data_IF_142364409234
#
_entry.id   IF_142364409234
#
_cell.length_a   1.000
_cell.length_b   1.000
_cell.length_c   1.000
_cell.angle_alpha   90.00
_cell.angle_beta   90.00
_cell.angle_gamma   90.00
#
_symmetry.space_group_name_H-M   'P 1'
#
loop_
_entity.id
_entity.type
_entity.pdbx_description
1 polymer ?
#
# COMPACT_ATOMS: atom_id res chain seq x y z
N UNK A 1 16.71 -36.96 3.72
CA UNK A 1 17.90 -36.84 2.48
C UNK A 1 17.35 -36.29 1.05
N UNK A 2 16.85 -34.91 0.68
CA UNK A 2 15.85 -34.56 -0.26
C UNK A 2 16.61 -34.71 -1.90
N UNK A 3 16.99 -35.44 -2.62
CA UNK A 3 17.61 -34.80 -3.63
C UNK A 3 16.79 -34.21 -4.52
N UNK A 4 18.06 -32.48 -4.47
CA UNK A 4 17.68 -31.64 -6.01
C UNK A 4 17.99 -31.82 -7.05
N UNK A 5 17.07 -32.66 -8.19
CA UNK A 5 18.11 -32.37 -9.36
C UNK A 5 18.07 -31.23 -10.38
N UNK A 6 19.35 -31.05 -10.60
CA UNK A 6 19.75 -29.86 -11.20
C UNK A 6 19.48 -29.88 -12.92
N UNK A 7 18.67 -29.85 -13.57
CA UNK A 7 18.78 -29.17 -15.11
C UNK A 7 19.81 -28.02 -15.06
N UNK A 8 20.61 -28.20 -16.08
CA UNK A 8 21.23 -27.16 -16.55
C UNK A 8 21.05 -26.36 -18.30
N UNK A 9 20.88 -25.52 -17.99
CA UNK A 9 20.40 -25.38 -19.26
C UNK A 9 21.71 -24.75 -20.23
N UNK A 10 21.95 -25.31 -21.63
CA UNK A 10 23.10 -24.91 -22.31
C UNK A 10 23.00 -23.06 -22.72
N UNK A 11 23.98 -22.61 -22.18
CA UNK A 11 23.94 -21.13 -23.26
C UNK A 11 25.51 -21.32 -23.70
N UNK A 12 24.68 -20.65 -25.22
CA UNK A 12 25.66 -20.35 -26.45
C UNK A 12 25.17 -18.99 -26.46
N UNK A 13 27.25 -18.78 -26.59
CA UNK A 13 27.27 -17.00 -26.80
C UNK A 13 26.86 -16.81 -27.62
N UNK A 14 26.13 -15.53 -28.03
CA UNK A 14 26.05 -14.77 -29.46
C UNK A 14 25.46 -13.47 -28.64
N UNK A 15 26.09 -12.22 -29.02
CA UNK A 15 26.06 -10.81 -28.49
C UNK A 15 24.41 -10.43 -29.31
N UNK A 16 23.36 -10.09 -28.71
CA UNK A 16 22.39 -9.68 -28.90
C UNK A 16 22.14 -8.19 -28.07
N UNK A 17 22.16 -7.06 -28.28
CA UNK A 17 21.60 -6.02 -27.41
C UNK A 17 20.84 -6.52 -26.04
N UNK A 18 20.98 -5.67 -25.47
CA UNK A 18 19.70 -5.66 -24.18
C UNK A 18 18.61 -5.15 -24.45
N UNK A 19 17.49 -6.32 -24.87
CA UNK A 19 16.66 -6.07 -25.01
C UNK A 19 15.77 -4.87 -23.50
N UNK A 20 15.10 -3.91 -23.65
CA UNK A 20 14.52 -3.18 -22.99
C UNK A 20 13.92 -4.19 -22.46
N UNK A 21 14.01 -4.29 -21.26
CA UNK A 21 13.20 -5.22 -20.04
C UNK A 21 11.97 -4.45 -20.02
N UNK A 22 10.79 -4.43 -20.97
CA UNK A 22 9.55 -4.39 -20.60
C UNK A 22 8.90 -5.42 -19.63
N UNK A 23 9.68 -5.40 -18.42
CA UNK A 23 9.08 -5.57 -16.91
C UNK A 23 7.66 -5.62 -17.57
N UNK A 24 6.98 -7.35 -17.67
CA UNK A 24 5.86 -7.38 -17.91
C UNK A 24 5.75 -7.15 -15.83
N UNK A 25 5.16 -5.95 -15.87
CA UNK A 25 4.63 -6.01 -14.66
C UNK A 25 3.50 -7.05 -13.90
N UNK A 26 3.90 -7.75 -13.25
CA UNK A 26 3.12 -8.66 -12.70
C UNK A 26 2.42 -7.72 -11.86
N UNK A 27 0.76 -7.85 -12.03
CA UNK A 27 -0.10 -7.01 -12.04
C UNK A 27 -0.02 -7.38 -10.42
N UNK A 28 -0.06 -5.98 -9.44
CA UNK A 28 0.02 -6.16 -8.42
C UNK A 28 -1.47 -6.63 -7.88
N UNK A 29 -2.44 -5.89 -8.71
CA UNK A 29 -3.74 -6.26 -8.76
C UNK A 29 -3.67 -7.95 -8.78
N UNK A 30 -3.64 -8.08 -10.09
CA UNK A 30 -2.87 -9.89 -10.06
C UNK A 30 -2.60 -10.82 -9.03
N UNK A 31 -1.39 -10.71 -8.20
CA UNK A 31 -0.64 -10.63 -7.20
C UNK A 31 -1.96 -10.99 -5.92
N UNK A 32 -2.32 -9.95 -5.82
CA UNK A 32 -3.93 -9.69 -4.67
C UNK A 32 -4.69 -10.83 -5.02
N UNK A 33 -5.20 -10.74 -6.23
CA UNK A 33 -6.36 -11.66 -6.31
C UNK A 33 -6.03 -13.22 -6.54
N UNK A 34 -4.93 -13.36 -6.67
CA UNK A 34 -4.43 -14.72 -6.53
C UNK A 34 -4.08 -15.31 -5.46
N UNK A 35 -2.93 -14.44 -4.43
CA UNK A 35 -3.02 -15.05 -3.32
C UNK A 35 -3.14 -14.61 -2.07
N UNK A 36 -2.80 -13.16 -2.19
CA UNK A 36 -3.21 -12.55 -0.73
C UNK A 36 -4.75 -11.61 -0.63
N UNK A 37 -5.67 -11.76 -1.80
CA UNK A 37 -7.12 -11.63 -1.24
C UNK A 37 -7.33 -11.85 -0.31
N UNK A 38 -7.15 -13.66 -0.20
CA UNK A 38 -7.62 -14.80 0.63
C UNK A 38 -6.97 -14.79 2.64
N UNK A 39 -6.25 -13.90 2.52
CA UNK A 39 -5.32 -14.08 4.00
C UNK A 39 -4.86 -12.65 3.90
N UNK A 40 -5.53 -11.14 3.53
CA UNK A 40 -5.22 -10.02 3.69
C UNK A 40 -5.79 -9.79 4.97
N UNK A 41 -6.78 -9.79 5.26
CA UNK A 41 -7.05 -9.72 6.60
C UNK A 41 -6.51 -10.05 7.89
N UNK A 42 -6.24 -11.52 7.57
CA UNK A 42 -6.17 -12.08 8.50
C UNK A 42 -4.09 -12.12 8.71
N UNK A 43 -3.14 -11.44 7.45
CA UNK A 43 -1.96 -11.19 7.27
C UNK A 43 -1.61 -9.87 8.60
N UNK A 44 -2.88 -8.71 8.44
CA UNK A 44 -2.90 -7.87 9.55
C UNK A 44 -3.31 -8.20 10.86
N UNK A 45 -3.93 -9.08 11.14
CA UNK A 45 -4.36 -9.51 12.32
C UNK A 45 -5.74 -9.04 12.84
N UNK A 46 -5.84 -8.67 14.30
CA UNK A 46 -7.06 -7.81 14.64
C UNK A 46 -7.51 -6.55 14.12
N UNK A 47 -8.40 -6.69 12.85
CA UNK A 47 -8.90 -5.69 12.51
C UNK A 47 -9.20 -4.69 13.47
N UNK A 48 -10.20 -4.67 14.39
CA UNK A 48 -10.93 -3.39 15.08
C UNK A 48 -9.92 -2.99 15.88
N UNK A 49 -8.47 -3.80 16.30
CA UNK A 49 -7.12 -2.97 17.79
C UNK A 49 -6.56 -2.23 16.05
N UNK A 50 -6.42 -2.66 14.82
CA UNK A 50 -5.62 -1.97 13.14
C UNK A 50 -6.55 -0.44 13.37
N UNK A 51 -7.72 -0.85 13.35
CA UNK A 51 -8.68 0.34 12.56
C UNK A 51 -8.77 1.41 13.97
N UNK A 52 -8.88 0.80 15.28
CA UNK A 52 -8.42 1.73 16.58
C UNK A 52 -7.43 2.39 16.30
N UNK A 53 -5.67 2.03 16.20
CA UNK A 53 -4.49 2.32 15.86
C UNK A 53 -4.91 3.55 14.83
N UNK A 54 -5.18 3.01 14.00
CA UNK A 54 -5.09 4.09 12.86
C UNK A 54 -5.89 5.51 13.04
N UNK A 55 -7.07 5.14 13.98
CA UNK A 55 -8.13 6.16 14.85
C UNK A 55 -7.11 7.17 15.43
N UNK A 56 -6.23 6.07 16.35
CA UNK A 56 -5.72 7.25 17.13
C UNK A 56 -4.87 8.17 16.59
N UNK A 57 -4.03 7.23 15.38
CA UNK A 57 -3.30 8.03 14.68
C UNK A 57 -3.86 9.34 14.27
N UNK A 58 -4.53 9.23 13.60
CA UNK A 58 -5.54 10.63 12.63
C UNK A 58 -5.59 11.86 13.84
N UNK A 59 -6.59 11.00 15.14
CA UNK A 59 -6.87 11.95 15.63
C UNK A 59 -5.68 12.75 16.85
N UNK A 60 -4.96 12.47 16.76
CA UNK A 60 -3.16 12.79 17.36
C UNK A 60 -3.03 13.76 16.49
N UNK A 61 -2.74 13.43 15.05
CA UNK A 61 -2.50 15.17 13.92
C UNK A 61 -3.46 15.86 13.96
N UNK A 62 -4.69 15.75 14.62
CA UNK A 62 -5.42 16.85 14.38
C UNK A 62 -6.81 16.20 13.26
N UNK A 63 -6.51 15.36 12.77
CA UNK A 63 -7.66 15.44 11.14
C UNK A 63 -8.74 14.45 11.31
N UNK A 64 -9.53 15.00 12.68
CA UNK A 64 -11.33 14.25 12.35
C UNK A 64 -11.81 15.60 11.67
N UNK A 65 -13.00 14.90 11.23
CA UNK A 65 -13.96 15.96 10.04
C UNK A 65 -14.37 17.51 11.17
N UNK A 66 -13.93 18.32 9.95
CA UNK A 66 -14.00 19.90 11.32
C UNK A 66 -15.73 19.69 10.95
N UNK A 67 -16.28 19.53 10.15
CA UNK A 67 -17.68 19.44 10.09
C UNK A 67 -18.30 18.13 9.62
N UNK A 68 -19.97 17.76 10.00
CA UNK A 68 -20.38 17.11 9.69
C UNK A 68 -20.48 17.22 7.68
N UNK A 69 -20.83 16.47 7.49
CA UNK A 69 -20.71 15.92 5.56
C UNK A 69 -19.17 16.14 5.13
N UNK A 70 -18.17 16.79 5.89
CA UNK A 70 -16.67 16.72 5.21
C UNK A 70 -16.34 15.51 4.97
N UNK A 71 -15.65 15.70 3.46
CA UNK A 71 -15.09 14.59 2.79
C UNK A 71 -13.71 14.10 3.29
N UNK A 72 -13.28 12.80 3.14
CA UNK A 72 -12.24 12.37 3.18
C UNK A 72 -12.19 10.94 1.63
N UNK A 73 -10.75 10.73 1.12
CA UNK A 73 -10.42 9.94 0.83
C UNK A 73 -9.54 8.76 0.88
N UNK A 74 -9.52 7.59 0.75
CA UNK A 74 -8.91 6.36 1.23
C UNK A 74 -8.34 5.96 -0.02
N UNK A 75 -6.98 6.22 -0.38
CA UNK A 75 -6.50 5.55 -1.76
C UNK A 75 -5.47 4.48 -1.16
N UNK A 76 -6.12 3.22 -1.86
CA UNK A 76 -5.55 1.92 -1.39
C UNK A 76 -6.44 1.41 -0.32
N UNK A 77 -7.37 1.03 -0.36
CA UNK A 77 -8.39 1.24 1.31
C UNK A 77 -8.26 -0.17 1.49
N UNK A 78 -8.17 -1.11 0.21
CA UNK A 78 -7.95 -2.45 0.81
C UNK A 78 -9.24 -2.85 1.42
N UNK A 79 -8.49 -3.74 2.65
CA UNK A 79 -10.04 -4.23 3.72
C UNK A 79 -10.68 -3.09 4.46
N UNK A 80 -10.32 -1.42 4.29
CA UNK A 80 -10.39 -0.76 4.95
C UNK A 80 -10.37 -0.05 6.60
N UNK A 81 -9.03 -0.54 6.67
CA UNK A 81 -8.89 -0.04 8.25
C UNK A 81 -8.62 1.67 8.49
N UNK A 82 -8.27 2.16 7.44
CA UNK A 82 -8.23 3.22 7.64
C UNK A 82 -9.39 4.54 6.82
N UNK A 83 -10.19 3.30 6.26
CA UNK A 83 -11.26 3.90 5.85
C UNK A 83 -12.59 3.84 6.99
N UNK A 84 -12.35 3.21 7.86
CA UNK A 84 -13.64 2.84 9.07
C UNK A 84 -12.92 3.94 10.06
N UNK A 85 -11.36 3.46 10.42
CA UNK A 85 -10.98 4.83 11.51
C UNK A 85 -11.41 6.32 10.98
N UNK A 86 -11.42 6.75 9.43
CA UNK A 86 -11.66 7.85 8.94
C UNK A 86 -13.19 8.52 9.62
N UNK A 87 -14.35 7.28 9.13
CA UNK A 87 -15.48 7.36 9.44
C UNK A 87 -16.16 7.98 10.59
N UNK A 88 -15.26 6.68 11.80
CA UNK A 88 -15.51 7.14 12.73
C UNK A 88 -15.00 8.60 13.69
N UNK A 89 -14.25 8.89 12.70
CA UNK A 89 -13.90 10.22 13.31
C UNK A 89 -14.70 11.50 12.57
N UNK A 90 -15.83 11.18 12.03
CA UNK A 90 -16.82 12.06 11.08
C UNK A 90 -16.86 12.38 10.01
N UNK A 91 -15.63 11.85 9.11
CA UNK A 91 -15.18 11.68 7.65
C UNK A 91 -16.15 11.29 7.13
N UNK A 92 -17.11 11.44 6.08
CA UNK A 92 -17.68 10.70 4.92
C UNK A 92 -16.44 10.40 4.07
N UNK A 93 -16.45 9.15 3.74
CA UNK A 93 -14.97 8.61 3.29
C UNK A 93 -15.70 8.11 1.57
N UNK A 94 -14.44 8.40 0.84
CA UNK A 94 -14.76 7.74 -0.57
C UNK A 94 -13.14 6.75 -0.91
N UNK A 95 -13.51 5.34 -0.37
CA UNK A 95 -12.59 4.71 -0.16
C UNK A 95 -12.27 3.69 -1.84
N UNK A 96 -10.77 4.28 -2.31
CA UNK A 96 -10.70 3.39 -3.47
C UNK A 96 -9.93 2.47 -3.63
N UNK A 97 -9.91 1.11 -4.12
CA UNK A 97 -8.90 0.15 -4.03
C UNK A 97 -9.43 -0.28 -5.91
N UNK A 98 -8.56 -0.76 -5.95
CA UNK A 98 -8.40 -1.63 -7.36
C UNK A 98 -8.76 -3.43 -7.28
N UNK A 99 -8.99 -3.70 -5.89
CA UNK A 99 -9.25 -5.38 -5.72
C UNK A 99 -10.86 -5.09 -5.26
N UNK A 100 -11.87 -5.58 -5.96
CA UNK A 100 -12.76 -6.29 -5.57
C UNK A 100 -13.62 -6.77 -4.84
N UNK A 101 -12.41 -7.91 -3.99
CA UNK A 101 -12.85 -8.66 -3.29
C UNK A 101 -12.30 -8.17 -1.60
N UNK A 102 -11.06 -7.40 -2.00
CA UNK A 102 -11.34 -6.39 -0.71
C UNK A 102 -11.84 -5.33 -0.25
N UNK A 103 -12.20 -4.70 -1.61
CA UNK A 103 -13.51 -3.38 -1.24
C UNK A 103 -14.80 -4.30 -0.73
N UNK A 104 -15.04 -5.62 -1.14
CA UNK A 104 -16.30 -6.34 -0.47
C UNK A 104 -16.61 -6.40 1.05
N UNK A 105 -15.07 -6.60 1.07
CA UNK A 105 -14.79 -6.80 2.29
C UNK A 105 -14.90 -5.63 3.44
N UNK A 106 -14.29 -4.69 2.91
CA UNK A 106 -14.17 -3.13 3.44
C UNK A 106 -16.00 -2.50 3.16
N UNK A 107 -17.19 -2.79 2.57
CA UNK A 107 -18.17 -2.68 2.93
C UNK A 107 -18.81 -3.49 3.58
N UNK A 108 -18.77 -4.70 3.76
CA UNK A 108 -19.32 -5.40 5.43
C UNK A 108 -18.92 -4.80 6.57
N UNK A 109 -17.60 -4.33 6.95
CA UNK A 109 -17.22 -3.52 8.09
C UNK A 109 -17.27 -2.05 8.40
N UNK A 110 -18.01 -1.69 7.06
CA UNK A 110 -18.12 0.02 6.92
C UNK A 110 -19.63 -0.08 7.00
N UNK A 111 -20.46 -1.35 7.41
CA UNK A 111 -21.73 -0.62 7.18
C UNK A 111 -22.15 -0.21 8.25
N UNK A 112 -23.41 0.83 8.05
CA UNK A 112 -23.99 1.94 8.47
C UNK A 112 -22.81 3.29 9.20
N UNK A 113 -21.51 3.09 7.94
CA UNK A 113 -20.70 4.62 8.57
C UNK A 113 -20.97 5.14 6.68
N UNK A 114 -20.47 5.89 6.87
CA UNK A 114 -20.72 7.19 5.79
C UNK A 114 -19.77 6.75 4.64
N UNK A 115 -19.60 5.56 3.92
CA UNK A 115 -18.23 4.93 3.37
C UNK A 115 -18.94 4.69 1.84
N UNK A 116 -18.56 5.33 0.84
CA UNK A 116 -19.06 5.12 -0.77
C UNK A 116 -17.69 4.28 -1.07
N UNK A 117 -17.21 3.19 -1.14
CA UNK A 117 -16.09 1.93 -1.81
C UNK A 117 -16.12 1.90 -3.48
N UNK A 118 -15.42 2.69 -3.76
CA UNK A 118 -15.20 3.06 -5.50
C UNK A 118 -14.21 1.52 -5.88
N UNK A 119 -14.21 0.97 -7.07
CA UNK A 119 -13.28 0.03 -7.53
C UNK A 119 -12.47 0.69 -8.87
N UNK A 120 -11.68 1.40 -8.76
CA UNK A 120 -10.63 1.93 -9.84
C UNK A 120 -9.46 1.85 -9.25
N UNK A 121 -8.45 2.51 -10.08
CA UNK A 121 -7.41 3.05 -10.19
C UNK A 121 -6.75 4.03 -9.06
N UNK A 122 -6.45 3.93 -8.06
CA UNK A 122 -6.46 4.82 -6.94
C UNK A 122 -5.98 6.59 -8.03
N UNK A 123 -5.06 6.57 -8.91
CA UNK A 123 -4.31 7.46 -10.01
C UNK A 123 -5.78 8.55 -10.59
N UNK A 124 -7.11 7.55 -10.61
CA UNK A 124 -8.31 7.91 -11.35
C UNK A 124 -8.98 8.59 -10.32
N UNK A 125 -8.68 8.53 -8.76
CA UNK A 125 -9.27 9.33 -7.45
C UNK A 125 -10.41 10.41 -8.32
N UNK A 126 -9.49 11.67 -8.62
CA UNK A 126 -9.89 12.89 -8.74
C UNK A 126 -11.44 12.50 -9.41
N UNK A 127 -11.83 11.92 -10.32
CA UNK A 127 -13.35 11.63 -11.17
C UNK A 127 -14.52 11.38 -10.27
N UNK A 128 -14.10 11.01 -8.93
CA UNK A 128 -14.62 10.05 -7.89
C UNK A 128 -15.24 11.28 -6.83
N UNK A 129 -14.75 12.48 -7.05
CA UNK A 129 -14.64 13.60 -6.25
C UNK A 129 -15.95 14.36 -6.39
N UNK A 130 -17.15 14.73 -4.87
CA UNK A 130 -18.33 15.39 -5.34
C UNK A 130 -18.05 16.93 -4.94
N UNK A 131 -16.51 17.47 -4.63
CA UNK A 131 -16.11 18.64 -4.09
C UNK A 131 -14.70 18.32 -3.69
N UNK A 132 -14.14 19.21 -2.51
CA UNK A 132 -12.88 19.31 -2.33
C UNK A 132 -12.52 18.43 -1.10
N UNK A 133 -12.22 17.52 -0.91
CA UNK A 133 -11.92 16.57 0.13
C UNK A 133 -10.88 18.00 0.88
N UNK A 134 -11.44 17.55 2.69
CA UNK A 134 -10.32 17.94 3.63
C UNK A 134 -9.05 16.84 3.85
N UNK A 135 -9.47 15.33 3.68
CA UNK A 135 -7.99 14.78 3.79
C UNK A 135 -8.22 13.69 2.61
N UNK A 136 -7.05 13.81 2.31
CA UNK A 136 -6.72 11.98 1.34
C UNK A 136 -5.05 11.18 2.38
N UNK A 137 -5.62 10.23 2.45
CA UNK A 137 -5.07 8.99 2.90
C UNK A 137 -4.77 8.69 1.97
N UNK A 138 -3.19 7.73 1.72
CA UNK A 138 -2.72 7.13 0.67
C UNK A 138 -1.62 5.86 2.18
N UNK A 139 -1.91 5.22 2.39
CA UNK A 139 -1.82 4.16 3.60
C UNK A 139 -1.34 3.16 3.05
N UNK A 140 -0.32 2.49 4.54
CA UNK A 140 -0.09 0.71 4.21
C UNK A 140 0.50 0.49 3.14
N UNK A 141 1.39 1.04 2.70
CA UNK A 141 2.84 0.48 1.64
C UNK A 141 1.85 1.10 0.17
N UNK A 142 0.82 1.27 0.20
CA UNK A 142 0.27 1.68 -1.04
C UNK A 142 1.23 2.87 -2.11
N UNK A 143 1.90 3.87 -1.29
CA UNK A 143 2.65 4.35 -2.62
C UNK A 143 3.63 4.36 -3.11
N UNK A 144 3.97 2.79 -2.75
CA UNK A 144 5.46 2.47 -3.36
C UNK A 144 4.98 1.28 -4.33
N UNK A 145 3.68 0.97 -4.50
CA UNK A 145 2.54 0.57 -5.25
C UNK A 145 2.63 0.70 -6.87
N UNK A 146 2.77 2.19 -6.44
CA UNK A 146 2.50 2.76 -8.18
C UNK A 146 3.88 2.48 -8.96
N UNK A 147 3.43 2.54 -10.20
CA UNK A 147 3.90 1.84 -11.33
C UNK A 147 5.94 2.71 -11.39
N UNK A 148 6.00 3.66 -10.91
CA UNK A 148 7.34 4.49 -11.32
C UNK A 148 7.44 5.81 -10.20
N UNK A 149 8.16 6.71 -9.91
CA UNK A 149 9.02 7.78 -9.26
C UNK A 149 7.90 8.97 -9.56
N UNK A 150 7.64 9.12 -10.94
CA UNK A 150 6.82 10.19 -11.36
C UNK A 150 5.26 9.82 -11.45
N UNK A 151 5.00 8.68 -11.34
CA UNK A 151 3.43 8.55 -11.34
C UNK A 151 3.47 8.69 -9.69
N UNK A 152 4.39 8.92 -8.59
CA UNK A 152 3.98 9.32 -7.32
C UNK A 152 3.85 11.09 -7.24
N UNK A 153 5.04 11.51 -8.17
CA UNK A 153 5.24 12.98 -8.27
C UNK A 153 3.69 13.50 -8.99
N UNK A 154 3.38 12.85 -9.97
CA UNK A 154 1.88 13.18 -10.53
C UNK A 154 0.23 12.78 -9.06
N UNK A 155 0.46 12.24 -8.68
CA UNK A 155 -0.24 11.47 -7.40
C UNK A 155 -0.40 12.87 -6.04
N UNK A 156 1.07 13.52 -5.68
CA UNK A 156 1.02 14.68 -5.48
C UNK A 156 0.99 15.84 -6.25
N UNK A 157 0.77 15.89 -7.10
CA UNK A 157 -0.04 17.13 -7.99
C UNK A 157 -1.13 17.55 -7.88
N UNK A 158 -1.58 15.91 -8.04
CA UNK A 158 -3.42 15.54 -8.25
C UNK A 158 -4.03 15.72 -6.94
N UNK A 159 -3.02 15.13 -6.30
CA UNK A 159 -4.20 15.37 -4.50
C UNK A 159 -3.82 16.94 -3.96
N UNK A 160 -2.58 17.39 -4.13
CA UNK A 160 -2.66 19.34 -4.00
C UNK A 160 -3.45 19.88 -4.30
N UNK A 161 -4.26 19.67 -5.65
CA UNK A 161 -4.93 20.13 -6.93
C UNK A 161 -6.37 20.26 -6.66
N UNK A 162 -6.87 18.67 -5.81
CA UNK A 162 -7.96 18.11 -5.20
C UNK A 162 -8.31 18.70 -4.12
N UNK A 163 -7.60 18.95 -2.87
CA UNK A 163 -7.56 18.99 -1.47
C UNK A 163 -8.27 20.51 -1.33
N UNK A 164 -9.08 21.17 -0.28
CA UNK A 164 -9.68 21.68 0.15
C UNK A 164 -8.38 22.54 0.68
N UNK A 165 -8.74 24.40 0.99
CA UNK A 165 -7.83 25.08 1.75
C UNK A 165 -7.44 24.33 3.09
N UNK A 166 -5.78 24.40 3.47
CA UNK A 166 -5.56 23.24 4.81
C UNK A 166 -5.82 22.02 5.03
N UNK A 167 -6.36 21.52 3.73
CA UNK A 167 -6.70 19.79 3.99
C UNK A 167 -5.03 19.67 4.05
N UNK A 168 -5.47 18.06 4.53
CA UNK A 168 -4.20 17.49 4.38
C UNK A 168 -3.88 16.04 3.66
N UNK A 169 -2.61 15.80 3.43
CA UNK A 169 -2.19 14.48 2.33
C UNK A 169 -1.71 13.51 3.85
N UNK A 170 -1.98 12.08 4.02
CA UNK A 170 -1.21 11.60 4.89
C UNK A 170 -0.61 10.45 4.12
N UNK A 171 0.20 10.11 4.53
CA UNK A 171 1.30 9.06 3.61
C UNK A 171 1.64 8.21 4.84
N UNK A 172 1.72 6.95 4.87
CA UNK A 172 2.36 6.01 5.51
C UNK A 172 2.96 5.20 3.80
N UNK A 173 4.40 4.51 4.58
CA UNK A 173 5.20 3.60 3.26
C UNK A 173 6.46 3.37 4.23
N UNK A 174 6.84 1.95 3.14
CA UNK A 174 8.38 1.54 3.79
C UNK A 174 9.17 2.11 2.93
N UNK A 175 10.28 2.79 3.46
CA UNK A 175 11.51 2.88 2.83
C UNK A 175 12.21 1.60 2.52
N UNK A 176 12.23 1.24 1.01
CA UNK A 176 13.21 0.30 0.79
C UNK A 176 14.52 0.68 -0.18
N UNK A 177 15.05 2.33 0.14
CA UNK A 177 16.24 2.96 -0.16
C UNK A 177 17.61 2.33 -0.03
N UNK A 178 17.48 0.98 1.40
CA UNK A 178 18.29 0.54 1.59
C UNK A 178 18.26 -0.98 1.75
N UNK A 179 18.91 -1.12 0.76
CA UNK A 179 18.85 -2.73 0.50
C UNK A 179 19.34 -3.41 2.32
N UNK A 180 18.22 -5.17 2.65
CA UNK A 180 18.56 -5.39 2.81
C UNK A 180 19.45 -6.84 3.21
N UNK A 181 20.20 -7.35 4.09
CA UNK A 181 21.37 -8.17 3.26
C UNK A 181 21.25 -9.88 3.81
N UNK A 182 21.82 -10.37 3.16
CA UNK A 182 21.78 -12.16 3.52
C UNK A 182 20.44 -12.75 4.27
N UNK A 183 20.15 -12.97 5.50
CA UNK A 183 18.77 -13.65 5.96
C UNK A 183 17.81 -12.80 5.90
N UNK A 184 18.30 -11.52 6.32
CA UNK A 184 17.46 -10.35 6.60
C UNK A 184 16.42 -10.03 5.51
N UNK A 185 17.28 -10.63 4.66
CA UNK A 185 15.33 -10.09 3.17
C UNK A 185 14.45 -11.14 3.47
N UNK A 186 14.66 -12.22 4.86
CA UNK A 186 13.58 -13.11 4.30
C UNK A 186 12.60 -12.82 5.84
N UNK A 187 11.59 -12.05 5.80
CA UNK A 187 10.69 -10.94 6.56
C UNK A 187 9.34 -12.04 6.72
N UNK A 188 9.23 -12.90 8.41
CA UNK A 188 8.47 -13.24 8.80
C UNK A 188 7.24 -12.70 9.01
N UNK A 189 6.04 -12.63 8.76
CA UNK A 189 4.94 -11.64 8.37
C UNK A 189 3.94 -12.13 9.57
N UNK A 190 3.65 -13.48 9.42
CA UNK A 190 2.55 -14.22 10.22
C UNK A 190 2.65 -15.62 10.39
N UNK A 191 2.19 -16.21 11.17
CA UNK A 191 1.81 -17.52 11.31
C UNK A 191 0.93 -18.17 12.42
N UNK A 192 0.31 -18.97 12.14
CA UNK A 192 -1.14 -19.72 12.98
C UNK A 192 -0.61 -21.50 12.69
N UNK A 193 -2.01 -22.32 13.19
CA UNK A 193 -1.94 -23.11 12.75
C UNK A 193 -1.60 -23.92 11.34
N UNK A 194 -2.52 -23.17 10.68
CA UNK A 194 -3.25 -23.34 9.10
C UNK A 194 -2.65 -22.45 8.25
N UNK A 195 -1.65 -21.60 8.59
CA UNK A 195 -1.00 -20.50 7.46
C UNK A 195 0.31 -20.04 8.01
N UNK A 196 1.26 -19.97 7.67
CA UNK A 196 2.91 -19.12 7.46
C UNK A 196 3.26 -18.53 6.18
N UNK A 197 3.05 -17.01 6.19
CA UNK A 197 3.56 -15.85 5.64
C UNK A 197 4.64 -15.76 6.05
N UNK A 198 5.64 -15.68 4.80
CA UNK A 198 6.83 -15.37 4.68
C UNK A 198 7.04 -13.95 3.37
N UNK A 199 7.70 -13.07 3.74
CA UNK A 199 8.21 -12.23 2.29
C UNK A 199 9.69 -12.73 2.16
N UNK A 200 10.23 -12.57 0.58
CA UNK A 200 11.53 -12.20 0.93
C UNK A 200 11.85 -10.98 -0.26
N UNK A 201 12.59 -10.81 0.46
CA UNK A 201 12.86 -9.41 -0.77
C UNK A 201 14.40 -9.57 -1.96
N UNK A 202 13.88 -9.18 -3.09
CA UNK A 202 14.99 -9.39 -3.94
C UNK A 202 14.94 -7.69 -4.70
N UNK A 203 16.11 -6.87 -3.87
CA UNK A 203 16.40 -5.63 -4.30
C UNK A 203 16.72 -5.58 -5.63
N UNK A 204 16.38 -4.70 -6.43
CA UNK A 204 16.90 -4.62 -8.08
C UNK A 204 17.06 -2.92 -8.07
N UNK A 205 17.85 -1.95 -9.38
CA UNK A 205 18.24 -0.67 -8.80
C UNK A 205 16.92 0.00 -8.33
N UNK A 206 16.00 0.32 -9.22
CA UNK A 206 14.75 0.48 -8.87
C UNK A 206 13.67 0.43 -8.01
N UNK A 207 13.37 -1.01 -7.59
CA UNK A 207 12.18 -1.51 -7.41
C UNK A 207 12.92 -3.01 -6.19
N UNK A 208 11.66 -3.53 -5.25
CA UNK A 208 11.83 -4.16 -4.73
C UNK A 208 11.43 -5.48 -5.03
N UNK A 209 11.19 -6.57 -5.33
CA UNK A 209 10.23 -7.46 -5.83
C UNK A 209 10.27 -8.13 -4.48
N UNK A 210 8.69 -8.36 -3.68
CA UNK A 210 8.50 -8.84 -2.77
C UNK A 210 7.84 -10.55 -3.11
N UNK A 211 8.45 -11.40 -2.95
CA UNK A 211 7.97 -12.87 -2.39
C UNK A 211 7.22 -13.05 -2.00
N UNK A 212 5.87 -12.91 -2.29
CA UNK A 212 4.75 -14.33 -1.25
C UNK A 212 4.83 -15.46 -0.93
N UNK A 213 5.57 -15.86 -0.08
CA UNK A 213 5.51 -17.39 0.22
C UNK A 213 4.58 -18.23 1.08
N UNK A 214 3.59 -18.16 1.01
CA UNK A 214 2.40 -18.76 1.41
C UNK A 214 2.28 -20.30 1.72
N UNK A 215 2.31 -20.70 3.26
CA UNK A 215 2.49 -21.98 3.44
C UNK A 215 0.58 -22.21 3.65
N UNK A 216 0.22 -23.33 3.21
CA UNK A 216 -1.22 -23.71 3.91
C UNK A 216 -1.69 -24.68 4.04
N UNK A 217 -1.66 -24.90 5.53
CA UNK A 217 -2.41 -26.62 6.09
C UNK A 217 -3.05 -27.62 4.91
N UNK A 218 -2.49 -28.41 4.53
CA UNK A 218 -3.73 -29.32 4.17
C UNK A 218 -3.38 -30.87 4.59
N UNK A 219 -4.74 -31.52 4.24
CA UNK A 219 -4.58 -33.31 5.17
C UNK A 219 -3.82 -34.12 4.41
N UNK A 220 -2.63 -33.71 3.32
CA UNK A 220 -1.80 -34.28 3.57
C UNK A 220 -0.22 -33.58 3.68
N UNK A 221 -0.43 -32.16 4.48
CA UNK A 221 1.01 -31.76 4.92
C UNK A 221 0.82 -29.75 4.64
N UNK A 222 1.77 -29.69 4.43
CA UNK A 222 2.06 -28.39 3.55
C UNK A 222 2.02 -27.67 2.59
N UNK A 223 1.49 -27.27 1.90
CA UNK A 223 1.38 -26.82 0.37
C UNK A 223 1.95 -25.16 0.44
N UNK A 224 2.74 -25.00 -0.20
CA UNK A 224 3.55 -23.65 -0.54
C UNK A 224 2.81 -23.15 -1.96
N UNK A 225 2.47 -22.10 -1.68
CA UNK A 225 1.82 -21.03 -2.92
C UNK A 225 2.85 -20.09 -2.87
N UNK A 226 3.12 -19.43 -4.14
CA UNK A 226 3.73 -18.19 -4.19
C UNK A 226 3.17 -17.67 -5.43
N UNK A 227 3.82 -16.10 -5.01
CA UNK A 227 4.13 -15.18 -6.15
C UNK A 227 4.90 -13.85 -5.69
N UNK A 228 5.21 -12.95 -6.73
CA UNK A 228 5.87 -12.17 -6.33
C UNK A 228 4.99 -10.44 -6.95
N UNK A 229 5.56 -9.63 -6.61
CA UNK A 229 5.26 -8.31 -7.31
C UNK A 229 6.24 -6.79 -6.48
N UNK A 230 6.33 -5.67 -7.39
CA UNK A 230 7.09 -5.05 -7.09
C UNK A 230 7.01 -4.06 -6.23
N UNK A 231 7.79 -3.42 -5.61
CA UNK A 231 7.62 -1.69 -4.83
C UNK A 231 8.75 -0.81 -5.57
N UNK A 232 8.57 0.22 -4.99
CA UNK A 232 9.22 1.11 -5.85
C UNK A 232 10.65 1.40 -4.33
N UNK A 233 11.84 1.75 -4.76
CA UNK A 233 12.41 2.00 -3.50
C UNK A 233 12.16 3.82 -3.26
N UNK A 234 11.76 3.86 -2.75
CA UNK A 234 11.20 5.29 -2.39
C UNK A 234 12.20 5.63 -0.97
N UNK A 235 13.33 6.58 -1.52
CA UNK A 235 13.74 7.26 0.10
C UNK A 235 13.06 8.52 0.61
N UNK A 236 12.82 8.64 1.68
CA UNK A 236 11.92 9.38 2.80
C UNK A 236 12.42 11.06 1.84
N UNK A 237 13.99 10.96 1.93
CA UNK A 237 14.14 13.09 1.76
C UNK A 237 13.39 12.96 0.38
N UNK A 238 13.31 11.93 -0.41
CA UNK A 238 12.95 11.83 -2.11
C UNK A 238 11.46 12.79 -2.29
N UNK A 239 10.60 11.85 -1.29
CA UNK A 239 9.13 11.70 -1.33
C UNK A 239 9.09 13.16 -0.43
N UNK A 240 9.93 13.63 0.65
CA UNK A 240 9.70 14.98 1.30
C UNK A 240 10.13 16.15 -0.12
N UNK A 241 11.00 16.02 -0.47
CA UNK A 241 11.40 16.90 -1.39
C UNK A 241 10.07 17.23 -2.59
N UNK A 242 9.51 16.29 -3.12
CA UNK A 242 8.49 15.79 -4.00
C UNK A 242 7.10 16.52 -3.65
N UNK A 243 6.89 16.31 -2.00
CA UNK A 243 5.48 16.83 -1.89
C UNK A 243 5.94 18.09 -1.73
N UNK A 244 7.25 18.93 -1.06
CA UNK A 244 7.08 20.18 -1.04
C UNK A 244 7.20 21.31 -2.22
N UNK A 245 7.79 20.25 -3.33
CA UNK A 245 7.60 20.76 -4.96
C UNK A 245 6.34 20.83 -5.45
N UNK A 246 5.32 19.62 -5.07
CA UNK A 246 4.50 19.91 -4.82
C UNK A 246 3.19 21.14 -4.17
N UNK A 247 3.92 21.80 -3.23
CA UNK A 247 3.38 22.63 -2.70
C UNK A 247 2.36 22.20 -1.24
N UNK A 248 3.23 21.63 -0.64
CA UNK A 248 2.99 20.91 0.12
C UNK A 248 3.93 21.28 1.65
N UNK A 249 3.36 21.92 2.60
CA UNK A 249 4.00 22.08 4.33
C UNK A 249 3.55 20.43 4.80
N UNK A 250 5.42 19.85 5.71
CA UNK A 250 5.50 18.99 6.23
C UNK A 250 4.69 19.76 7.22
N UNK A 251 4.16 18.93 7.96
CA UNK A 251 2.99 19.16 9.39
C UNK A 251 3.72 17.76 10.49
N UNK A 252 3.94 17.17 9.86
CA UNK A 252 4.49 15.43 10.58
C UNK A 252 5.61 14.73 9.51
N UNK A 253 6.46 14.57 9.93
CA UNK A 253 7.32 13.61 9.62
C UNK A 253 8.10 12.38 10.73
N UNK A 254 7.67 11.07 10.54
CA UNK A 254 8.63 9.92 11.71
C UNK A 254 9.14 9.03 10.70
N UNK A 255 9.80 8.54 11.38
CA UNK A 255 9.91 7.38 10.69
C UNK A 255 10.23 6.09 12.16
N UNK A 256 9.99 4.81 12.11
CA UNK A 256 10.16 3.99 13.12
C UNK A 256 10.16 2.30 12.38
N UNK A 257 10.92 1.68 12.22
CA UNK A 257 11.50 0.42 11.78
C UNK A 257 11.55 0.62 10.32
N UNK A 258 11.64 1.40 9.61
CA UNK A 258 11.82 1.79 8.01
C UNK A 258 10.06 2.23 8.06
N UNK A 259 9.14 2.34 8.49
CA UNK A 259 8.05 2.79 8.29
C UNK A 259 8.11 4.26 8.34
N UNK A 260 7.89 4.98 7.00
CA UNK A 260 7.94 6.12 7.22
C UNK A 260 6.32 6.64 7.07
N UNK A 261 5.80 8.30 8.13
CA UNK A 261 4.69 8.63 8.14
C UNK A 261 4.97 9.85 7.94
N UNK A 262 4.26 10.53 7.10
CA UNK A 262 3.97 12.00 6.76
C UNK A 262 2.42 12.21 6.70
N UNK A 263 2.33 13.69 7.41
CA UNK A 263 1.47 14.69 7.33
C UNK A 263 2.03 15.69 6.96
N UNK A 264 1.11 15.94 5.61
CA UNK A 264 1.47 17.03 4.68
C UNK A 264 0.30 17.85 4.39
N UNK A 265 0.20 19.31 5.01
CA UNK A 265 -1.02 20.27 4.36
C UNK A 265 -0.52 20.96 3.03
N UNK A 266 -1.90 21.29 2.94
CA UNK A 266 -2.02 22.80 1.86
C UNK A 266 -1.97 23.83 2.92
N UNK A 267 -1.67 24.91 2.39
CA UNK A 267 -1.68 26.10 2.58
C UNK A 267 -3.19 26.30 2.73
N UNK A 268 -3.31 26.94 4.05
CA UNK A 268 -4.90 27.76 4.42
C UNK A 268 -5.16 28.84 3.23
#
# INVERSE_FOLDING_TARGET
>A
MIVIQSARPNNPLGGARPASYVLAMADVAEHYQRLLADCYSWMFGDFDARAERERAFFARHGLQAPAAGASAVDLGAGSGHQTVALAHLGWRVRAIDSSAKLLDELRRRAAGLDVIAVEDDLRQFARHLDGAPGLIACMGDTLTHLPSPESVRQLFGAARSALAPGGALVLTYRDLSRAVEGTDRFIPVRADGDLILTCFLEYLPEVVRVHDLLYRRSADGWRLEKSWYPKLRLAQPDVEFWLADAGFGLAHVATTRGLVEIVARVAA
#
